data_IF_594671760734
#
_entry.id   IF_594671760734
#
_cell.length_a   1.000
_cell.length_b   1.000
_cell.length_c   1.000
_cell.angle_alpha   90.00
_cell.angle_beta   90.00
_cell.angle_gamma   90.00
#
_symmetry.space_group_name_H-M   'P 1'
#
loop_
_entity.id
_entity.type
_entity.pdbx_description
1 polymer ?
#
# COMPACT_ATOMS: atom_id res chain seq x y z
N UNK A 1 10.10 0.77 8.36
CA UNK A 1 8.54 -0.09 7.85
C UNK A 1 7.32 0.99 7.68
N UNK A 2 6.84 1.24 6.36
CA UNK A 2 5.60 2.06 6.60
C UNK A 2 4.99 1.09 5.86
N UNK A 3 3.39 1.27 6.20
CA UNK A 3 1.76 1.28 6.59
C UNK A 3 0.78 1.83 5.95
N UNK A 4 0.29 1.39 5.43
CA UNK A 4 -1.23 2.60 4.90
C UNK A 4 -2.31 2.08 6.16
N UNK A 5 -2.14 0.93 6.87
CA UNK A 5 -3.41 0.15 7.51
C UNK A 5 -2.71 0.97 8.89
N UNK A 6 -3.82 1.56 9.74
CA UNK A 6 -2.78 2.28 11.02
C UNK A 6 -3.70 0.76 12.32
N UNK A 7 -4.11 -0.39 12.33
CA UNK A 7 -4.06 -1.68 12.77
C UNK A 7 -3.22 -1.82 12.80
N UNK A 8 -2.48 -2.64 11.12
CA UNK A 8 -1.19 -3.09 11.48
C UNK A 8 -0.18 -2.12 11.88
N UNK A 9 -0.38 -1.03 11.71
CA UNK A 9 0.96 0.11 12.02
C UNK A 9 1.03 0.05 14.08
N UNK A 10 0.08 -0.50 14.35
CA UNK A 10 -0.13 -0.41 15.65
C UNK A 10 0.27 -1.76 16.10
N UNK A 11 -0.39 -2.74 15.62
CA UNK A 11 0.13 -4.31 15.72
C UNK A 11 1.79 -4.34 15.84
N UNK A 12 1.88 -4.15 14.70
CA UNK A 12 3.96 -4.13 14.67
C UNK A 12 4.43 -2.60 15.36
N UNK A 13 3.97 -2.03 15.70
CA UNK A 13 4.80 -1.32 16.75
C UNK A 13 4.81 -1.93 18.14
N UNK A 14 3.90 -2.70 18.48
CA UNK A 14 4.01 -3.44 20.01
C UNK A 14 4.43 -4.71 19.61
N UNK A 15 4.02 -5.34 18.79
CA UNK A 15 5.52 -6.39 18.53
C UNK A 15 6.48 -6.61 17.74
N UNK A 16 7.12 -5.67 17.48
CA UNK A 16 8.60 -5.23 16.89
C UNK A 16 9.14 -4.05 17.40
N UNK A 17 10.63 -4.25 17.57
CA UNK A 17 11.47 -3.32 17.12
C UNK A 17 11.56 -2.48 16.54
N UNK A 18 10.78 -2.42 15.35
CA UNK A 18 10.78 -1.58 14.10
C UNK A 18 10.22 -0.39 13.82
N UNK A 19 10.67 0.92 13.41
CA UNK A 19 10.04 2.34 13.43
C UNK A 19 9.10 1.95 12.10
N UNK A 20 7.98 1.78 12.50
CA UNK A 20 6.98 2.00 12.15
C UNK A 20 6.16 3.34 11.47
N UNK A 21 5.80 4.01 10.37
CA UNK A 21 5.58 5.24 9.84
C UNK A 21 4.40 4.87 9.29
N UNK A 22 2.81 5.21 9.42
CA UNK A 22 2.21 5.51 8.93
C UNK A 22 1.69 6.48 7.82
N UNK A 23 1.63 5.87 6.32
CA UNK A 23 1.34 6.65 5.71
C UNK A 23 -0.11 7.17 5.46
N UNK A 24 -0.83 8.43 5.39
CA UNK A 24 -1.93 8.80 5.27
C UNK A 24 -2.78 8.89 6.48
N UNK A 25 -2.69 8.74 7.77
CA UNK A 25 -3.78 8.69 8.27
C UNK A 25 -3.39 10.14 9.34
N UNK A 26 -4.82 10.42 9.74
CA UNK A 26 -5.12 11.10 11.17
C UNK A 26 -5.80 10.50 12.12
N UNK A 27 -4.96 10.68 12.91
CA UNK A 27 -5.09 9.56 14.49
C UNK A 27 -6.53 9.03 14.70
N UNK A 28 -7.29 10.04 14.29
CA UNK A 28 -8.87 9.90 14.72
C UNK A 28 -9.65 9.23 13.94
N UNK A 29 -8.92 8.48 12.55
CA UNK A 29 -9.99 7.47 11.80
C UNK A 29 -9.22 6.31 11.54
N UNK A 30 -9.80 5.14 11.80
CA UNK A 30 -9.68 3.80 11.62
C UNK A 30 -9.05 3.59 10.14
N UNK A 31 -8.97 4.25 9.55
CA UNK A 31 -9.11 4.64 8.16
C UNK A 31 -8.69 5.60 7.49
N UNK A 32 -7.32 5.42 6.95
CA UNK A 32 -6.55 6.68 6.10
C UNK A 32 -7.56 7.62 5.19
N UNK A 33 -7.96 8.66 4.69
CA UNK A 33 -8.73 9.04 3.55
C UNK A 33 -7.76 8.51 2.29
N UNK A 34 -8.40 7.89 1.62
CA UNK A 34 -7.46 6.51 0.45
C UNK A 34 -6.60 8.15 -0.51
N UNK A 35 -7.51 9.00 -1.07
CA UNK A 35 -6.95 10.34 -1.90
C UNK A 35 -5.95 10.91 -1.23
N UNK A 36 -5.73 10.96 0.11
CA UNK A 36 -4.35 11.63 1.01
C UNK A 36 -3.37 10.73 1.01
N UNK A 37 -4.18 9.18 0.96
CA UNK A 37 -3.20 8.37 1.60
C UNK A 37 -2.60 7.86 0.15
N UNK A 38 -3.00 8.03 -1.32
CA UNK A 38 -2.71 7.85 -2.31
C UNK A 38 -1.78 8.51 -2.92
N UNK A 39 -2.07 10.15 -2.38
CA UNK A 39 -1.03 11.55 -2.81
C UNK A 39 0.31 11.30 -2.06
N UNK A 40 -0.15 10.89 -0.67
CA UNK A 40 1.16 11.01 0.01
C UNK A 40 2.37 9.71 -0.50
N UNK A 41 1.50 8.63 -0.88
CA UNK A 41 2.68 7.29 -1.06
C UNK A 41 3.39 7.37 -2.46
N UNK A 42 3.38 8.67 -3.15
CA UNK A 42 4.18 9.53 -4.54
C UNK A 42 5.22 9.50 -4.14
N UNK A 43 5.35 9.84 -2.36
CA UNK A 43 6.72 11.04 -1.83
C UNK A 43 7.62 9.69 -1.01
N UNK A 44 7.35 8.21 -1.63
CA UNK A 44 7.97 7.16 -0.94
C UNK A 44 8.41 6.70 -2.28
N UNK A 45 10.00 5.66 -2.09
CA UNK A 45 10.45 5.39 -2.46
C UNK A 45 10.49 3.49 -1.81
N UNK A 46 9.76 2.52 -2.72
CA UNK A 46 9.70 1.20 -1.75
C UNK A 46 11.02 0.71 -2.84
N UNK A 47 11.73 -0.35 -2.00
CA UNK A 47 12.75 -1.53 -2.37
C UNK A 47 11.68 -2.73 -2.51
N UNK A 48 10.98 -2.90 -1.63
CA UNK A 48 9.93 -4.49 -1.24
C UNK A 48 8.69 -3.60 -0.69
N UNK A 49 7.83 -4.16 -1.22
CA UNK A 49 6.45 -3.72 -0.93
C UNK A 49 5.38 -4.97 -0.92
N UNK A 50 4.79 -5.14 0.36
CA UNK A 50 3.56 -6.34 0.00
C UNK A 50 2.42 -5.82 0.53
N UNK A 51 1.30 -6.28 -0.71
CA UNK A 51 0.35 -5.70 -0.96
C UNK A 51 -0.73 -7.41 -0.32
N UNK A 52 -1.25 -7.17 0.52
CA UNK A 52 -2.91 -8.17 -0.13
C UNK A 52 -4.49 -7.48 -0.72
N UNK A 53 -4.79 -8.22 -1.46
CA UNK A 53 -6.39 -7.74 -1.69
C UNK A 53 -7.39 -9.15 -1.70
N UNK A 54 -8.11 -8.90 -2.07
CA UNK A 54 -9.24 -9.55 -2.44
C UNK A 54 -9.37 -10.26 -4.10
N UNK A 55 -9.16 -9.91 -4.21
CA UNK A 55 -9.09 -10.51 -5.85
C UNK A 55 -8.10 -9.69 -6.94
N UNK A 56 -7.15 -10.31 -7.85
CA UNK A 56 -6.46 -10.03 -9.03
C UNK A 56 -6.78 -10.30 -10.39
N UNK A 57 -7.33 -9.48 -10.94
CA UNK A 57 -7.96 -9.87 -12.38
C UNK A 57 -6.96 -9.10 -13.13
N UNK A 58 -6.44 -9.68 -14.11
CA UNK A 58 -5.87 -9.09 -15.16
C UNK A 58 -6.32 -7.91 -15.99
N UNK A 59 -7.42 -8.02 -16.03
CA UNK A 59 -8.39 -6.83 -16.79
C UNK A 59 -8.35 -5.27 -16.11
N UNK A 60 -8.45 -5.87 -14.67
CA UNK A 60 -8.83 -4.65 -14.13
C UNK A 60 -7.99 -4.09 -12.94
N UNK A 61 -6.84 -5.08 -12.89
CA UNK A 61 -5.84 -5.48 -11.66
C UNK A 61 -6.38 -5.69 -10.29
N UNK A 62 -5.78 -4.85 -9.26
CA UNK A 62 -6.15 -5.40 -8.07
C UNK A 62 -7.55 -5.01 -7.20
N UNK A 63 -8.21 -5.66 -6.75
CA UNK A 63 -9.79 -5.90 -6.36
C UNK A 63 -9.68 -5.54 -5.13
N UNK A 64 -10.96 -5.26 -4.76
CA UNK A 64 -11.29 -5.23 -2.98
C UNK A 64 -12.49 -4.14 -2.80
N UNK A 65 -13.17 -4.80 -1.25
CA UNK A 65 -14.62 -4.68 -0.97
C UNK A 65 -14.32 -2.97 -1.23
N UNK A 66 -14.20 -2.43 -1.26
CA UNK A 66 -14.61 -0.52 -1.71
C UNK A 66 -13.31 0.02 -2.14
N UNK A 67 -13.71 0.94 -3.40
CA UNK A 67 -12.96 2.00 -4.10
C UNK A 67 -11.67 2.41 -2.96
N UNK A 68 -11.89 2.32 -1.73
CA UNK A 68 -11.17 3.41 -0.89
C UNK A 68 -9.66 2.55 -0.47
N UNK A 69 -9.97 1.10 -0.43
CA UNK A 69 -9.56 0.20 -0.15
C UNK A 69 -8.07 -0.15 -1.50
N UNK A 70 -9.10 0.00 -2.50
CA UNK A 70 -8.29 -0.17 -4.00
C UNK A 70 -7.37 0.78 -4.42
N UNK A 71 -8.30 2.11 -4.13
CA UNK A 71 -7.41 2.89 -4.74
C UNK A 71 -5.81 3.37 -4.18
N UNK A 72 -5.66 3.27 -3.22
CA UNK A 72 -4.12 3.39 -2.90
C UNK A 72 -3.39 2.15 -3.43
N UNK A 73 -3.97 0.97 -3.34
CA UNK A 73 -3.28 -0.07 -4.27
C UNK A 73 -3.00 0.21 -5.67
N UNK A 74 -3.93 0.61 -6.69
CA UNK A 74 -3.36 0.81 -7.51
C UNK A 74 -2.68 2.07 -7.90
N UNK A 75 -2.59 3.49 -6.82
CA UNK A 75 -1.25 4.25 -7.33
C UNK A 75 -0.47 3.47 -6.84
N UNK A 76 0.23 3.02 -5.78
CA UNK A 76 1.59 1.95 -5.20
C UNK A 76 2.21 1.12 -6.75
N UNK A 77 0.77 0.31 -7.49
CA UNK A 77 1.32 -0.22 -8.47
C UNK A 77 1.83 0.90 -9.67
N UNK A 78 1.10 1.67 -10.03
CA UNK A 78 1.66 2.75 -10.87
C UNK A 78 2.76 3.54 -10.83
N UNK A 79 2.85 3.85 -9.27
CA UNK A 79 4.15 4.25 -8.77
C UNK A 79 5.82 3.32 -9.01
N UNK A 80 5.18 2.07 -8.83
CA UNK A 80 6.08 1.48 -9.13
C UNK A 80 7.20 0.34 -10.36
N UNK A 81 5.88 0.78 -11.37
CA UNK A 81 6.02 0.37 -12.51
C UNK A 81 6.56 2.01 -13.54
N UNK A 82 6.24 3.14 -12.86
CA UNK A 82 7.11 4.01 -13.12
C UNK A 82 8.85 4.16 -12.69
N UNK A 83 8.68 3.72 -11.76
CA UNK A 83 9.64 3.92 -11.10
C UNK A 83 11.30 3.16 -11.52
N UNK A 84 10.33 1.75 -12.14
CA UNK A 84 11.12 0.30 -12.50
C UNK A 84 11.47 0.62 -14.14
N UNK A 85 10.11 1.43 -14.66
CA UNK A 85 10.37 1.74 -16.45
C UNK A 85 11.66 3.17 -16.53
N UNK A 86 11.35 4.26 -15.97
CA UNK A 86 12.21 5.55 -16.18
C UNK A 86 13.38 6.03 -15.22
N UNK A 87 13.84 5.20 -13.71
CA UNK A 87 14.39 5.07 -13.36
C UNK A 87 15.82 4.05 -13.09
N UNK A 88 15.01 3.01 -13.44
CA UNK A 88 15.88 1.12 -13.39
C UNK A 88 15.98 1.02 -11.53
N UNK A 89 15.09 1.49 -10.91
CA UNK A 89 15.09 1.14 -9.56
C UNK A 89 14.80 -0.63 -9.38
N UNK A 90 14.97 -1.00 -9.01
CA UNK A 90 14.41 -2.73 -9.12
C UNK A 90 13.87 -2.45 -7.27
N UNK A 91 12.38 -2.54 -7.72
CA UNK A 91 11.42 -2.80 -6.85
C UNK A 91 10.74 -3.88 -6.81
N UNK A 92 10.59 -4.68 -5.66
CA UNK A 92 9.70 -6.17 -5.40
C UNK A 92 8.64 -5.50 -5.20
N UNK A 93 7.36 -6.04 -5.89
CA UNK A 93 5.82 -6.48 -5.32
C UNK A 93 5.56 -7.39 -5.27
N UNK A 94 5.24 -7.49 -3.91
CA UNK A 94 4.35 -9.62 -3.34
C UNK A 94 2.92 -9.00 -3.63
N UNK A 95 2.09 -9.77 -4.10
CA UNK A 95 0.66 -9.23 -4.14
C UNK A 95 0.08 -11.04 -3.40
N UNK A 96 -0.69 -10.85 -2.40
CA UNK A 96 -1.86 -11.71 -2.47
C UNK A 96 -2.89 -11.38 -2.49
N UNK A 97 -3.54 -12.83 -2.58
CA UNK A 97 -4.86 -12.64 -3.04
C UNK A 97 -5.72 -13.51 -2.13
N UNK A 98 -6.83 -13.49 -1.24
CA UNK A 98 -7.58 -14.06 -0.82
C UNK A 98 -8.54 -14.70 -0.97
N UNK A 99 -8.48 -15.06 -2.43
CA UNK A 99 -9.87 -15.54 -3.26
C UNK A 99 -10.00 -16.95 -2.94
N UNK A 100 -11.08 -17.04 -2.38
CA UNK A 100 -12.14 -17.98 -1.75
C UNK A 100 -12.98 -18.54 -3.66
#
# INVERSE_FOLDING_TARGET
>A
MSTTNLETAIYLNLHTQNKINVIGGRMIDTYSSSMITARNLRDYVFDISFMSCRGFSLEYGVTDKVESESSPKHTLIDLLSILSQHFNINCWLFIFSTSI
#
